data_IF_217673496815
#
_entry.id   IF_217673496815
#
_cell.length_a   1.000
_cell.length_b   1.000
_cell.length_c   1.000
_cell.angle_alpha   90.00
_cell.angle_beta   90.00
_cell.angle_gamma   90.00
#
_symmetry.space_group_name_H-M   'P 1'
#
loop_
_entity.id
_entity.type
_entity.pdbx_description
1 polymer ?
#
# COMPACT_ATOMS: atom_id res chain seq x y z
N UNK A 1 22.08 -47.98 73.93
CA UNK A 1 21.51 -47.78 75.17
C UNK A 1 20.55 -47.23 75.40
N UNK A 2 19.07 -47.75 76.21
CA UNK A 2 18.18 -47.21 76.23
C UNK A 2 17.28 -46.01 75.37
N UNK A 3 16.18 -46.68 74.99
CA UNK A 3 14.76 -46.58 75.53
C UNK A 3 13.79 -44.75 76.07
N UNK A 4 13.05 -44.29 75.10
CA UNK A 4 11.79 -45.18 75.97
C UNK A 4 10.60 -43.87 74.99
N UNK A 5 9.63 -44.41 75.17
CA UNK A 5 8.10 -44.07 74.84
C UNK A 5 7.54 -43.75 76.06
N UNK A 6 6.43 -42.82 75.30
CA UNK A 6 4.83 -42.45 76.09
C UNK A 6 4.64 -41.05 75.63
N UNK A 7 3.24 -41.52 74.78
CA UNK A 7 1.87 -41.71 75.06
C UNK A 7 1.39 -40.50 75.01
N UNK A 8 0.75 -40.09 74.15
CA UNK A 8 -1.04 -39.54 73.99
C UNK A 8 -1.54 -38.80 75.49
N UNK A 9 -2.51 -37.89 75.50
CA UNK A 9 -3.65 -37.91 76.23
C UNK A 9 -4.66 -36.95 74.78
N UNK A 10 -6.13 -37.63 75.14
CA UNK A 10 -7.04 -36.75 74.15
C UNK A 10 -7.80 -36.11 75.06
N UNK A 11 -8.84 -35.28 73.88
CA UNK A 11 -10.00 -34.82 74.11
C UNK A 11 -10.20 -33.47 73.98
N UNK A 12 -10.97 -33.52 72.52
CA UNK A 12 -12.22 -32.74 72.31
C UNK A 12 -12.68 -31.86 73.62
N UNK A 13 -13.17 -30.73 73.25
CA UNK A 13 -14.55 -30.12 72.94
C UNK A 13 -14.57 -29.04 71.58
N UNK A 14 -16.07 -29.48 71.38
CA UNK A 14 -16.46 -28.55 70.11
C UNK A 14 -17.02 -26.64 70.86
N UNK A 15 -16.78 -25.57 70.11
CA UNK A 15 -17.66 -24.69 70.24
C UNK A 15 -17.29 -24.18 68.97
N UNK A 16 -18.19 -23.61 67.66
CA UNK A 16 -19.53 -22.89 67.93
C UNK A 16 -19.04 -21.39 67.58
N UNK A 17 -19.37 -21.23 66.25
CA UNK A 17 -19.84 -19.61 65.73
C UNK A 17 -18.68 -18.30 65.96
N UNK A 18 -18.17 -18.41 64.41
CA UNK A 18 -17.55 -17.19 63.93
C UNK A 18 -17.47 -17.85 62.46
N UNK A 19 -18.85 -17.96 61.92
CA UNK A 19 -19.45 -17.30 60.87
C UNK A 19 -20.16 -15.70 60.68
N UNK A 20 -19.12 -14.77 60.59
CA UNK A 20 -19.47 -13.48 60.32
C UNK A 20 -18.06 -12.44 60.63
N UNK A 21 -17.27 -12.66 59.78
CA UNK A 21 -15.89 -11.53 59.44
C UNK A 21 -14.97 -11.35 58.99
N UNK A 22 -14.93 -12.47 57.76
CA UNK A 22 -14.04 -12.04 56.78
C UNK A 22 -14.67 -12.03 54.72
N UNK A 23 -15.48 -11.06 54.63
CA UNK A 23 -16.26 -10.31 53.74
C UNK A 23 -15.89 -8.76 53.79
N UNK A 24 -15.05 -8.25 54.31
CA UNK A 24 -14.80 -6.78 54.21
C UNK A 24 -13.33 -7.01 53.65
N UNK A 25 -12.85 -8.04 53.12
CA UNK A 25 -11.15 -8.04 52.62
C UNK A 25 -10.71 -8.85 51.25
N UNK A 26 -11.94 -8.47 50.98
CA UNK A 26 -11.70 -8.89 49.34
C UNK A 26 -12.23 -8.08 47.95
N UNK A 27 -12.28 -6.78 48.44
CA UNK A 27 -12.76 -5.78 47.37
C UNK A 27 -11.74 -4.62 47.43
N UNK A 28 -10.71 -4.54 47.00
CA UNK A 28 -9.67 -3.35 46.44
C UNK A 28 -8.54 -4.11 45.91
N UNK A 29 -8.53 -5.33 45.23
CA UNK A 29 -7.33 -5.37 44.09
C UNK A 29 -8.05 -4.87 42.98
N UNK A 30 -7.00 -3.72 43.39
CA UNK A 30 -7.30 -2.56 41.52
C UNK A 30 -6.42 -3.70 40.95
N UNK A 31 -6.46 -4.07 39.78
CA UNK A 31 -5.64 -4.60 38.90
C UNK A 31 -5.21 -3.22 37.72
N UNK A 32 -4.24 -2.96 38.47
CA UNK A 32 -3.23 -2.08 37.66
C UNK A 32 -3.18 -2.93 36.60
N UNK A 33 -3.73 -2.72 35.06
CA UNK A 33 -3.10 -3.61 33.92
C UNK A 33 -2.31 -2.42 33.28
N UNK A 34 -1.28 -2.26 33.74
CA UNK A 34 0.30 -2.19 33.44
C UNK A 34 0.09 -2.33 31.89
N UNK A 35 -0.34 -0.68 31.41
CA UNK A 35 -0.18 -0.75 29.85
C UNK A 35 1.51 -1.18 29.15
N UNK A 36 1.87 -2.53 29.16
CA UNK A 36 2.94 -3.19 28.41
C UNK A 36 3.02 -1.83 27.12
N UNK A 37 4.42 -1.45 27.07
CA UNK A 37 4.52 -0.54 25.62
C UNK A 37 4.65 -1.77 24.82
N UNK A 38 3.62 -1.58 23.60
CA UNK A 38 3.50 -2.61 22.13
C UNK A 38 5.02 -1.83 21.41
N UNK A 39 6.62 -3.23 22.07
CA UNK A 39 7.41 -3.23 21.25
C UNK A 39 7.27 -2.46 19.91
N UNK A 40 7.72 -1.87 19.31
CA UNK A 40 8.00 -1.45 17.96
C UNK A 40 8.86 -3.02 17.17
N UNK A 41 8.35 -3.45 15.92
CA UNK A 41 8.84 -4.48 15.42
C UNK A 41 9.67 -3.72 14.71
N UNK A 42 10.87 -4.18 14.80
CA UNK A 42 12.25 -4.06 13.71
C UNK A 42 12.88 -4.80 12.75
N UNK A 43 12.77 -3.96 11.62
CA UNK A 43 13.25 -4.34 10.03
C UNK A 43 14.58 -5.51 10.69
N UNK A 44 14.26 -6.91 10.69
CA UNK A 44 15.52 -7.64 10.68
C UNK A 44 15.74 -8.39 9.66
N UNK A 45 15.07 -8.19 9.05
CA UNK A 45 14.84 -9.17 7.83
C UNK A 45 13.79 -8.52 6.69
N UNK A 46 14.55 -8.88 5.29
CA UNK A 46 14.02 -8.80 3.82
C UNK A 46 13.98 -9.63 3.35
N UNK A 47 12.67 -10.24 2.78
CA UNK A 47 12.63 -11.20 1.33
C UNK A 47 12.44 -10.81 0.31
N UNK A 48 12.90 -11.29 -0.54
CA UNK A 48 13.27 -11.13 -2.01
C UNK A 48 11.56 -11.70 -2.38
N UNK A 49 10.75 -10.84 -2.90
CA UNK A 49 9.05 -11.36 -3.15
C UNK A 49 9.02 -11.13 -5.02
N UNK A 50 9.61 -10.10 -5.48
CA UNK A 50 10.10 -10.66 -6.92
C UNK A 50 11.52 -9.85 -7.61
N UNK A 51 12.01 -10.55 -8.40
CA UNK A 51 12.95 -10.40 -9.18
C UNK A 51 12.51 -10.00 -10.95
N UNK A 52 12.94 -8.32 -11.50
CA UNK A 52 12.23 -7.97 -12.83
C UNK A 52 13.59 -7.80 -13.96
N UNK A 53 14.15 -9.16 -14.61
CA UNK A 53 15.32 -8.89 -15.43
C UNK A 53 15.49 -8.02 -16.19
N UNK A 54 16.36 -7.34 -16.92
CA UNK A 54 16.74 -6.68 -18.14
C UNK A 54 17.11 -6.90 -18.78
N UNK A 55 18.21 -7.32 -18.78
CA UNK A 55 19.61 -8.14 -19.46
C UNK A 55 20.24 -8.83 -18.91
N UNK A 56 19.90 -10.45 -18.47
CA UNK A 56 20.40 -11.34 -18.45
C UNK A 56 21.33 -10.74 -16.04
N UNK A 57 20.77 -9.38 -15.65
CA UNK A 57 21.42 -9.08 -14.58
C UNK A 57 20.25 -9.83 -13.31
N UNK A 58 21.28 -10.09 -12.24
CA UNK A 58 20.80 -10.49 -11.12
C UNK A 58 20.65 -9.63 -10.23
N UNK A 59 20.28 -10.18 -9.27
CA UNK A 59 19.87 -9.61 -7.61
C UNK A 59 21.00 -10.46 -7.09
N UNK A 60 21.69 -9.48 -6.12
CA UNK A 60 22.68 -10.15 -5.37
C UNK A 60 22.40 -9.10 -3.65
N UNK A 61 22.69 -10.59 -2.78
CA UNK A 61 22.37 -10.26 -1.39
C UNK A 61 24.11 -10.35 -1.10
N UNK A 62 24.79 -9.70 -0.65
CA UNK A 62 26.31 -9.44 -0.16
C UNK A 62 26.70 -9.93 -1.69
N UNK A 63 27.65 -10.50 -1.54
CA UNK A 63 28.47 -11.12 -3.07
C UNK A 63 28.09 -12.65 -3.45
N UNK A 64 26.64 -12.97 -2.71
CA UNK A 64 25.62 -14.02 -3.90
C UNK A 64 24.48 -13.55 -4.48
N UNK A 65 24.53 -14.24 -5.58
CA UNK A 65 23.43 -14.02 -6.63
C UNK A 65 22.33 -14.67 -5.83
N UNK A 66 20.82 -14.13 -5.85
CA UNK A 66 19.76 -14.76 -5.61
C UNK A 66 18.67 -14.63 -6.32
N UNK A 67 17.37 -15.27 -5.69
CA UNK A 67 16.39 -15.77 -6.05
C UNK A 67 15.16 -15.15 -5.83
N UNK A 68 13.85 -15.30 -5.81
CA UNK A 68 12.78 -15.25 -5.24
C UNK A 68 12.39 -15.63 -3.97
N UNK A 69 12.52 -15.86 -2.60
CA UNK A 69 12.33 -16.13 -1.76
C UNK A 69 13.60 -16.04 -0.83
N UNK A 70 15.04 -15.28 -1.39
CA UNK A 70 15.56 -15.64 -0.55
C UNK A 70 15.59 -14.01 -0.01
N UNK A 71 16.36 -14.41 1.66
CA UNK A 71 16.34 -13.56 2.61
C UNK A 71 17.24 -12.93 3.14
N UNK A 72 17.62 -11.53 3.17
CA UNK A 72 18.91 -10.49 3.31
C UNK A 72 18.62 -10.45 5.11
N UNK A 73 19.43 -10.39 6.11
CA UNK A 73 19.16 -10.27 7.26
C UNK A 73 19.49 -9.00 7.58
N UNK A 74 19.50 -8.39 8.63
CA UNK A 74 20.08 -7.20 9.13
C UNK A 74 21.44 -7.11 8.97
N UNK A 75 22.26 -5.86 8.86
CA UNK A 75 23.19 -5.57 7.98
C UNK A 75 24.06 -6.03 6.75
N UNK A 76 22.91 -7.05 6.17
CA UNK A 76 23.39 -7.49 4.81
C UNK A 76 22.87 -6.34 3.93
N UNK A 77 23.74 -6.62 2.59
CA UNK A 77 23.83 -5.36 1.29
C UNK A 77 22.82 -6.57 0.40
N UNK A 78 22.06 -5.61 -0.28
CA UNK A 78 20.99 -5.96 -1.36
C UNK A 78 21.53 -5.28 -2.42
N UNK A 79 21.64 -5.79 -3.50
CA UNK A 79 22.49 -4.61 -5.02
C UNK A 79 21.36 -5.48 -6.51
N UNK A 80 20.63 -4.59 -7.37
CA UNK A 80 20.47 -4.93 -8.41
C UNK A 80 20.83 -4.96 -9.24
N UNK A 81 22.24 -4.63 -9.42
CA UNK A 81 22.51 -4.39 -11.05
C UNK A 81 21.60 -3.62 -11.90
N UNK A 82 21.45 -3.83 -12.91
CA UNK A 82 20.70 -4.01 -14.18
C UNK A 82 18.67 -4.10 -14.31
N UNK A 83 18.70 -5.26 -12.72
CA UNK A 83 17.38 -5.51 -12.67
C UNK A 83 16.65 -4.64 -11.63
N UNK A 84 15.34 -4.98 -12.03
CA UNK A 84 14.39 -4.44 -10.19
C UNK A 84 14.23 -5.83 -9.37
N UNK A 85 14.17 -5.02 -8.22
CA UNK A 85 13.85 -6.27 -7.18
C UNK A 85 12.48 -5.31 -6.56
N UNK A 86 11.69 -6.64 -5.49
CA UNK A 86 10.56 -5.83 -4.27
C UNK A 86 11.34 -6.72 -3.53
N UNK A 87 11.19 -6.72 -2.08
CA UNK A 87 11.54 -6.86 -0.84
C UNK A 87 10.55 -6.61 0.28
N UNK A 88 10.10 -7.46 0.93
CA UNK A 88 9.00 -7.49 2.33
C UNK A 88 9.66 -7.32 3.55
N UNK A 89 9.29 -6.92 4.29
CA UNK A 89 10.09 -7.15 5.03
C UNK A 89 9.79 -7.51 6.35
N UNK A 90 10.18 -8.11 7.67
CA UNK A 90 9.59 -8.76 8.66
C UNK A 90 8.64 -7.81 9.46
N UNK A 91 7.96 -6.89 8.92
CA UNK A 91 7.26 -5.92 9.47
C UNK A 91 6.21 -5.42 8.61
N UNK A 92 5.12 -4.91 8.14
CA UNK A 92 3.89 -4.48 7.33
C UNK A 92 4.51 -3.50 6.18
N UNK A 93 5.55 -3.69 5.45
CA UNK A 93 6.40 -3.03 5.05
C UNK A 93 7.00 -3.47 3.84
N UNK A 94 7.57 -2.74 2.33
CA UNK A 94 8.57 -3.23 1.73
C UNK A 94 8.92 -2.43 1.06
N UNK A 95 9.55 -2.82 0.25
CA UNK A 95 10.22 -1.62 -0.92
C UNK A 95 10.40 -2.50 -2.14
N UNK A 96 10.60 -1.15 -3.09
CA UNK A 96 10.95 -1.39 -4.62
C UNK A 96 12.57 -0.97 -5.04
N UNK A 97 13.51 -1.95 -5.59
CA UNK A 97 14.99 -0.96 -5.70
C UNK A 97 14.83 -1.14 -7.02
N UNK A 98 15.24 0.32 -7.56
CA UNK A 98 15.67 0.33 -8.99
C UNK A 98 16.83 -0.58 -9.81
N UNK A 99 17.26 -0.11 -10.59
CA UNK A 99 17.96 -0.50 -11.11
C UNK A 99 19.34 0.49 -10.81
N UNK A 100 20.83 -0.36 -10.54
CA UNK A 100 21.66 0.09 -9.99
C UNK A 100 21.85 0.47 -8.63
N UNK A 101 21.38 -0.02 -7.70
CA UNK A 101 20.41 0.91 -6.29
C UNK A 101 21.47 -0.11 -5.84
N UNK A 102 21.70 0.26 -4.61
CA UNK A 102 22.19 -0.50 -3.07
C UNK A 102 21.76 -0.43 -1.74
N UNK A 103 21.56 -1.09 -1.21
CA UNK A 103 20.73 -1.25 -0.25
C UNK A 103 21.04 -2.08 1.19
N UNK A 104 21.32 -1.34 2.31
CA UNK A 104 21.91 -2.28 3.76
C UNK A 104 20.54 -2.21 4.42
N UNK A 105 19.98 -3.32 5.03
CA UNK A 105 18.75 -4.12 5.78
C UNK A 105 19.42 -3.56 6.96
N UNK A 106 18.77 -2.61 8.00
CA UNK A 106 19.22 -2.23 9.13
C UNK A 106 17.61 -2.00 10.25
N UNK A 107 17.88 -2.30 11.57
CA UNK A 107 16.76 -2.20 12.62
C UNK A 107 16.25 -0.82 12.76
N UNK A 108 16.84 0.55 12.60
CA UNK A 108 16.41 1.76 12.51
C UNK A 108 16.01 2.31 11.48
N UNK A 109 16.81 1.83 10.12
CA UNK A 109 16.35 2.37 9.13
C UNK A 109 17.06 1.90 7.98
N UNK A 110 16.38 1.95 7.38
CA UNK A 110 16.81 0.57 5.40
C UNK A 110 17.47 1.84 4.74
N UNK A 111 18.82 1.57 4.44
CA UNK A 111 20.03 2.47 3.88
C UNK A 111 19.95 2.74 2.46
N UNK A 112 19.81 3.33 1.69
CA UNK A 112 20.60 3.72 0.36
C UNK A 112 21.94 3.68 0.49
N UNK A 113 22.91 3.50 0.01
CA UNK A 113 24.26 3.70 0.01
C UNK A 113 25.19 3.60 -1.12
N UNK A 114 24.57 3.94 -2.37
CA UNK A 114 25.32 4.24 -3.39
C UNK A 114 24.34 4.83 -4.56
N UNK A 115 24.41 5.20 -5.63
CA UNK A 115 23.56 5.97 -6.44
C UNK A 115 22.61 5.27 -7.11
N UNK A 116 20.93 5.45 -7.19
CA UNK A 116 20.20 4.70 -7.42
C UNK A 116 19.31 5.43 -6.48
N UNK A 117 17.89 4.45 -6.90
CA UNK A 117 16.61 4.64 -6.24
C UNK A 117 15.89 3.42 -5.35
N UNK A 118 15.76 4.15 -4.67
CA UNK A 118 14.37 2.79 -4.06
C UNK A 118 12.96 3.63 -3.37
N UNK A 119 11.81 2.98 -3.82
CA UNK A 119 10.95 2.98 -3.36
C UNK A 119 10.51 2.35 -1.84
N UNK A 120 9.86 3.12 -0.73
CA UNK A 120 9.55 2.58 0.59
C UNK A 120 7.95 2.07 0.22
N UNK A 121 7.22 1.44 0.89
CA UNK A 121 6.04 1.46 1.27
C UNK A 121 5.34 0.87 2.63
N UNK A 122 4.72 1.10 3.47
CA UNK A 122 3.50 0.49 4.28
C UNK A 122 4.19 0.97 5.42
N UNK A 123 4.07 0.31 6.79
CA UNK A 123 3.96 0.56 8.13
C UNK A 123 4.63 0.13 8.56
N UNK A 124 5.89 1.39 9.50
CA UNK A 124 7.13 1.16 10.68
C UNK A 124 8.14 0.73 9.55
N UNK A 125 8.14 1.89 8.30
CA UNK A 125 9.58 1.73 7.69
C UNK A 125 9.98 3.21 7.94
N UNK A 126 11.83 3.23 7.82
CA UNK A 126 12.19 4.55 7.43
C UNK A 126 13.06 4.17 6.48
N UNK A 127 13.88 5.00 5.87
CA UNK A 127 14.36 5.13 4.80
C UNK A 127 15.86 6.57 5.06
N UNK A 128 17.00 5.75 5.25
CA UNK A 128 18.26 6.28 5.36
C UNK A 128 18.76 6.90 3.86
N UNK A 129 19.11 8.00 3.77
CA UNK A 129 19.93 8.40 2.00
C UNK A 129 20.69 9.44 2.26
N UNK A 130 21.80 9.66 1.97
CA UNK A 130 23.02 10.64 2.25
C UNK A 130 22.98 10.95 3.93
N UNK A 131 23.16 11.88 4.34
CA UNK A 131 22.94 12.46 5.64
C UNK A 131 21.50 12.70 6.02
N UNK A 132 20.72 12.14 5.72
CA UNK A 132 18.97 12.29 5.97
C UNK A 132 18.43 11.16 6.45
N UNK A 133 17.42 11.13 7.13
CA UNK A 133 16.17 10.04 7.74
C UNK A 133 14.95 10.42 7.08
N UNK A 134 14.68 9.98 6.77
CA UNK A 134 13.00 9.83 5.83
C UNK A 134 12.19 8.83 6.65
N UNK A 135 11.39 9.51 7.69
CA UNK A 135 10.21 8.73 8.58
C UNK A 135 9.08 8.67 7.90
N UNK A 136 8.03 7.46 8.17
CA UNK A 136 6.39 8.07 7.74
C UNK A 136 5.85 6.75 8.79
N UNK A 137 4.64 6.83 9.08
CA UNK A 137 4.02 6.41 9.65
C UNK A 137 2.43 5.71 8.73
N UNK A 138 3.14 4.80 7.69
CA UNK A 138 2.64 4.15 6.27
C UNK A 138 1.80 5.21 5.15
N UNK A 139 2.98 5.32 4.24
CA UNK A 139 3.10 6.24 3.05
C UNK A 139 3.89 5.59 2.02
N UNK A 140 3.86 5.74 0.99
CA UNK A 140 4.82 5.37 -0.74
C UNK A 140 5.44 6.59 -0.70
N UNK A 141 6.68 6.43 -0.72
CA UNK A 141 7.81 7.42 -0.85
C UNK A 141 8.93 6.95 -1.41
N UNK A 142 9.92 7.66 -2.52
CA UNK A 142 11.10 7.41 -3.15
C UNK A 142 12.09 8.60 -2.59
N UNK A 143 12.57 7.44 -2.30
CA UNK A 143 14.92 8.23 -2.24
C UNK A 143 15.39 7.70 -3.09
N UNK A 144 15.87 9.00 -3.84
CA UNK A 144 17.48 8.52 -4.65
C UNK A 144 18.60 9.31 -3.88
N UNK A 145 19.49 8.72 -4.52
CA UNK A 145 20.86 9.08 -4.52
C UNK A 145 22.05 9.39 -5.68
N UNK A 146 22.16 10.75 -5.84
CA UNK A 146 22.91 10.88 -6.87
C UNK A 146 24.40 10.47 -6.34
N UNK A 147 25.28 10.91 -7.90
CA UNK A 147 26.43 10.47 -7.68
C UNK A 147 27.58 11.35 -6.55
N UNK A 148 27.28 12.40 -6.38
CA UNK A 148 27.59 13.55 -5.63
C UNK A 148 27.34 12.99 -3.96
N UNK A 149 26.54 12.12 -3.90
CA UNK A 149 26.02 12.00 -3.30
C UNK A 149 24.52 13.21 -2.23
N UNK A 150 23.70 13.85 -3.07
CA UNK A 150 22.85 14.28 -3.09
C UNK A 150 21.41 13.73 -2.75
N UNK A 151 20.94 13.71 -1.58
CA UNK A 151 19.47 12.79 -1.28
C UNK A 151 18.25 13.87 -1.94
N UNK A 152 17.03 12.88 -2.71
CA UNK A 152 16.08 13.38 -2.91
C UNK A 152 15.08 12.49 -2.29
N UNK A 153 14.31 12.98 -1.89
CA UNK A 153 13.03 12.56 -1.13
C UNK A 153 11.93 13.13 -1.61
N UNK A 154 10.84 11.82 -2.39
CA UNK A 154 9.50 12.22 -3.22
C UNK A 154 8.50 11.47 -2.22
N UNK A 155 7.49 12.27 -2.28
CA UNK A 155 6.35 11.70 -1.59
C UNK A 155 5.30 11.25 -2.03
N UNK A 156 4.87 10.32 -2.66
CA UNK A 156 3.63 9.87 -3.65
C UNK A 156 2.24 9.90 -2.69
N UNK A 157 2.35 9.44 -1.62
CA UNK A 157 0.81 9.66 -0.92
C UNK A 157 1.74 9.93 0.71
N UNK A 158 0.60 10.76 1.79
CA UNK A 158 1.04 10.67 2.40
C UNK A 158 1.66 11.90 2.91
N UNK A 159 2.14 11.68 4.53
CA UNK A 159 3.64 12.55 4.90
C UNK A 159 4.37 11.82 5.06
N UNK A 160 5.59 12.63 5.16
CA UNK A 160 7.28 12.06 5.66
C UNK A 160 7.69 13.03 6.30
N UNK A 161 8.22 12.88 7.79
CA UNK A 161 8.91 13.56 8.33
C UNK A 161 10.29 13.19 8.11
N UNK A 162 11.26 14.31 7.17
CA UNK A 162 12.93 14.00 6.75
C UNK A 162 13.62 14.81 7.59
N UNK A 163 14.08 14.59 8.01
CA UNK A 163 15.68 14.89 9.58
C UNK A 163 16.78 14.56 8.82
N UNK A 164 17.06 15.89 8.72
CA UNK A 164 18.57 16.55 8.46
C UNK A 164 19.67 17.24 9.34
N UNK A 165 20.41 17.58 9.29
CA UNK A 165 21.58 17.78 9.90
C UNK A 165 21.28 18.87 11.04
N UNK A 166 20.68 19.86 10.62
CA UNK A 166 20.10 20.62 12.11
C UNK A 166 18.46 20.72 11.90
N UNK A 167 17.37 20.61 10.90
CA UNK A 167 16.32 20.37 10.85
C UNK A 167 15.94 19.25 10.40
N UNK A 168 14.24 19.19 10.97
CA UNK A 168 13.27 18.37 10.70
C UNK A 168 12.18 19.19 9.66
N UNK A 169 11.52 18.71 8.46
CA UNK A 169 10.83 18.97 7.65
C UNK A 169 9.88 18.11 7.40
N UNK A 170 8.33 18.39 7.07
CA UNK A 170 7.23 17.58 6.66
C UNK A 170 7.15 17.90 5.17
N UNK A 171 7.54 16.66 4.45
CA UNK A 171 6.55 16.63 3.06
C UNK A 171 5.63 15.79 2.84
N UNK A 172 4.84 16.80 2.00
CA UNK A 172 3.37 16.01 1.99
C UNK A 172 3.48 15.65 0.46
N UNK A 173 2.16 14.75 0.22
CA UNK A 173 1.78 14.17 -0.72
C UNK A 173 2.42 15.09 -2.55
N UNK A 174 2.74 14.90 -3.17
CA UNK A 174 2.95 14.92 -4.40
C UNK A 174 4.04 16.32 -4.27
N UNK A 175 4.86 16.23 -3.27
CA UNK A 175 6.03 17.20 -3.27
C UNK A 175 7.61 16.45 -2.87
N UNK A 176 8.39 16.84 -3.01
CA UNK A 176 10.07 16.57 -3.29
C UNK A 176 10.54 17.62 -2.20
N UNK A 177 11.81 16.97 -1.79
CA UNK A 177 12.73 17.29 -1.24
C UNK A 177 14.36 16.93 -1.40
N UNK A 178 15.16 17.71 -1.97
CA UNK A 178 16.49 17.49 -2.07
C UNK A 178 17.12 17.51 -0.69
N UNK A 179 18.30 17.19 -0.69
CA UNK A 179 18.87 17.33 0.67
C UNK A 179 20.73 17.38 0.20
N UNK A 180 21.57 17.73 0.43
CA UNK A 180 23.10 17.83 0.35
C UNK A 180 23.37 16.57 1.04
N UNK A 181 25.19 16.26 0.40
CA UNK A 181 25.76 14.95 0.94
C UNK A 181 25.92 14.97 2.46
N UNK A 182 26.12 16.43 3.35
CA UNK A 182 25.82 16.79 4.70
C UNK A 182 24.90 16.76 5.59
N UNK A 183 24.07 16.45 4.69
CA UNK A 183 22.19 16.64 5.06
C UNK A 183 21.43 17.70 5.39
N UNK A 184 22.06 18.80 4.86
CA UNK A 184 20.95 19.99 4.69
C UNK A 184 20.15 19.89 3.76
N UNK A 185 18.60 20.54 4.39
CA UNK A 185 17.69 20.03 3.50
C UNK A 185 17.32 21.56 2.77
N UNK A 186 17.02 20.90 1.47
CA UNK A 186 16.28 22.10 0.55
C UNK A 186 15.00 22.77 0.95
N UNK A 187 14.46 23.13 -0.11
CA UNK A 187 13.45 23.68 0.06
C UNK A 187 12.40 22.81 -0.50
N UNK A 188 11.32 22.72 -0.01
CA UNK A 188 9.87 21.38 -0.49
C UNK A 188 9.60 22.54 -1.69
N UNK A 189 9.18 21.53 -2.88
CA UNK A 189 8.71 21.86 -3.96
C UNK A 189 7.96 20.83 -4.40
N UNK A 190 6.78 20.99 -4.93
CA UNK A 190 5.91 20.47 -5.56
C UNK A 190 6.24 19.38 -6.96
N UNK A 191 5.96 18.29 -6.96
CA UNK A 191 6.15 17.28 -8.13
C UNK A 191 5.49 18.25 -9.26
N UNK A 192 6.45 18.39 -10.29
CA UNK A 192 5.41 19.00 -11.74
C UNK A 192 4.78 17.51 -12.63
N UNK A 193 3.55 17.44 -13.19
CA UNK A 193 2.59 16.86 -13.47
C UNK A 193 3.47 15.33 -14.31
N UNK A 194 4.54 15.79 -15.18
CA UNK A 194 5.47 15.49 -16.08
C UNK A 194 6.22 14.72 -15.13
N UNK A 195 7.01 14.88 -14.28
CA UNK A 195 7.76 14.65 -12.73
C UNK A 195 7.00 12.95 -12.51
N UNK A 196 5.92 13.31 -11.65
CA UNK A 196 4.73 12.07 -11.37
C UNK A 196 4.90 11.60 -12.55
N UNK A 197 4.05 11.82 -13.66
CA UNK A 197 4.03 10.82 -14.53
C UNK A 197 5.16 9.83 -14.84
N UNK A 198 6.29 10.58 -15.29
CA UNK A 198 7.47 9.94 -15.23
C UNK A 198 7.98 8.56 -14.08
N UNK A 199 7.81 9.27 -13.02
CA UNK A 199 7.87 8.25 -11.77
C UNK A 199 6.74 7.07 -11.79
N UNK A 200 5.36 7.37 -12.30
CA UNK A 200 4.63 6.15 -12.80
C UNK A 200 4.78 5.03 -13.84
N UNK A 201 5.49 5.87 -14.79
CA UNK A 201 6.09 4.79 -15.55
C UNK A 201 7.68 4.33 -15.44
N UNK A 202 8.43 4.74 -14.37
CA UNK A 202 9.57 4.51 -13.95
C UNK A 202 10.02 3.22 -13.68
N UNK A 203 10.90 2.27 -13.48
CA UNK A 203 11.44 1.05 -12.76
C UNK A 203 10.70 0.55 -11.50
N UNK A 204 10.41 1.61 -10.75
CA UNK A 204 10.04 0.98 -9.75
C UNK A 204 8.03 0.83 -9.89
N UNK A 205 7.41 0.82 -10.66
CA UNK A 205 6.25 0.50 -10.93
C UNK A 205 5.91 -0.38 -11.85
N UNK A 206 6.50 -0.17 -12.94
CA UNK A 206 6.45 -1.03 -14.32
C UNK A 206 7.08 -3.10 -14.30
N UNK A 207 6.12 -3.39 -14.29
CA UNK A 207 6.53 -5.17 -14.30
C UNK A 207 6.06 -6.14 -12.76
N UNK A 208 5.80 -5.43 -11.96
CA UNK A 208 5.31 -5.83 -10.55
C UNK A 208 4.13 -6.55 -10.80
N UNK A 209 3.92 -7.50 -10.07
CA UNK A 209 2.96 -8.34 -9.89
C UNK A 209 2.64 -8.49 -8.14
N UNK A 210 3.43 -8.24 -7.30
CA UNK A 210 2.75 -8.56 -6.19
C UNK A 210 2.74 -6.79 -6.04
N UNK A 211 1.70 -6.26 -5.31
CA UNK A 211 1.81 -5.01 -4.46
C UNK A 211 2.71 -5.42 -3.01
N UNK A 212 3.16 -3.94 -3.08
CA UNK A 212 3.77 -3.51 -1.63
C UNK A 212 3.17 -3.57 -0.63
N UNK A 213 2.87 -4.09 0.85
CA UNK A 213 2.39 -4.01 2.07
C UNK A 213 2.36 -2.19 2.01
N UNK A 214 0.89 -1.68 2.18
CA UNK A 214 0.58 -0.31 2.01
C UNK A 214 0.22 0.08 0.92
N UNK A 215 0.86 -0.12 -0.23
CA UNK A 215 0.38 0.41 -1.78
C UNK A 215 -0.96 -0.01 -2.14
N UNK A 216 -1.97 -0.60 -1.46
CA UNK A 216 -3.20 -1.01 -1.82
C UNK A 216 -3.81 0.47 -0.98
N UNK A 217 -3.38 1.67 -0.39
CA UNK A 217 -3.64 2.61 0.34
C UNK A 217 -3.31 3.52 -0.64
N UNK A 218 -2.97 3.43 -1.90
CA UNK A 218 -2.55 4.34 -3.10
C UNK A 218 -3.84 4.69 -3.92
N UNK A 219 -4.58 3.78 -3.87
CA UNK A 219 -6.04 3.32 -4.13
C UNK A 219 -7.02 4.27 -3.77
N UNK A 220 -7.25 4.75 -2.90
CA UNK A 220 -7.94 5.30 -2.21
C UNK A 220 -8.08 6.76 -2.08
N UNK A 221 -6.73 7.84 -2.17
CA UNK A 221 -6.37 8.30 -1.57
C UNK A 221 -6.03 9.54 -2.79
N UNK A 222 -6.49 9.30 -4.21
CA UNK A 222 -6.15 9.64 -5.51
C UNK A 222 -7.86 10.30 -5.60
N UNK A 223 -8.93 10.59 -4.33
CA UNK A 223 -10.07 11.45 -4.70
C UNK A 223 -9.88 12.53 -4.35
N UNK A 224 -9.44 13.40 -5.21
CA UNK A 224 -10.26 14.53 -5.29
C UNK A 224 -10.09 15.33 -6.70
N UNK A 225 -11.06 15.30 -7.45
CA UNK A 225 -11.76 16.48 -9.03
C UNK A 225 -10.58 16.33 -9.79
N UNK A 226 -10.93 15.46 -10.34
CA UNK A 226 -10.39 15.56 -12.22
C UNK A 226 -10.38 14.20 -13.28
N UNK A 227 -10.80 12.82 -12.49
CA UNK A 227 -11.10 11.93 -13.45
C UNK A 227 -12.46 10.81 -13.13
N UNK A 228 -13.37 11.81 -12.96
CA UNK A 228 -15.47 11.23 -12.41
C UNK A 228 -15.70 11.26 -13.97
N UNK A 229 -15.14 11.79 -15.23
CA UNK A 229 -16.33 11.92 -16.71
C UNK A 229 -15.23 11.37 -17.75
N UNK A 230 -14.10 10.14 -17.50
CA UNK A 230 -14.08 9.16 -18.43
C UNK A 230 -13.64 8.08 -17.99
N UNK A 231 -13.74 7.41 -17.10
CA UNK A 231 -12.66 6.14 -16.60
C UNK A 231 -12.68 5.02 -17.77
N UNK A 232 -13.77 4.41 -18.06
CA UNK A 232 -14.00 3.26 -19.12
C UNK A 232 -13.86 3.22 -20.39
N UNK A 233 -13.78 5.34 -20.80
CA UNK A 233 -13.11 5.80 -22.07
C UNK A 233 -11.76 6.02 -21.88
N UNK A 234 -11.36 6.29 -20.78
CA UNK A 234 -9.54 6.55 -20.78
C UNK A 234 -8.98 5.39 -20.48
N UNK A 235 -9.66 4.37 -19.85
CA UNK A 235 -9.21 2.95 -19.57
C UNK A 235 -9.49 2.02 -21.08
N UNK A 236 -10.59 3.03 -21.85
CA UNK A 236 -10.64 2.30 -23.32
C UNK A 236 -10.33 2.72 -24.74
N UNK A 237 -9.73 4.11 -24.55
CA UNK A 237 -8.88 5.39 -25.11
C UNK A 237 -8.24 5.83 -25.15
N UNK A 238 -7.48 5.62 -24.03
CA UNK A 238 -6.10 6.05 -23.27
C UNK A 238 -5.69 7.93 -23.71
N UNK A 239 -6.77 8.80 -23.36
CA UNK A 239 -6.24 10.29 -23.54
C UNK A 239 -5.89 10.54 -22.19
N UNK A 240 -4.67 11.57 -22.01
CA UNK A 240 -4.44 12.43 -20.67
C UNK A 240 -5.12 13.45 -21.08
N UNK A 241 -5.95 14.18 -19.72
CA UNK A 241 -6.37 15.17 -19.74
C UNK A 241 -5.81 15.62 -17.77
N UNK A 242 -5.22 17.11 -17.94
CA UNK A 242 -5.19 18.05 -17.13
C UNK A 242 -6.54 18.51 -15.88
N UNK A 243 -6.62 18.80 -14.80
CA UNK A 243 -7.35 19.81 -13.92
C UNK A 243 -7.52 19.90 -12.02
N UNK A 244 -7.84 21.54 -12.20
CA UNK A 244 -7.18 21.68 -10.99
C UNK A 244 -8.37 21.97 -10.21
N UNK A 245 -8.34 22.19 -8.72
CA UNK A 245 -8.95 21.83 -7.19
C UNK A 245 -10.32 22.40 -7.64
N UNK A 246 -11.38 21.31 -6.87
CA UNK A 246 -11.80 20.89 -5.77
C UNK A 246 -12.76 20.21 -5.51
N UNK A 247 -12.97 19.58 -4.69
CA UNK A 247 -13.73 18.78 -3.70
C UNK A 247 -14.10 18.58 -2.26
N UNK A 248 -15.54 18.09 -2.43
CA UNK A 248 -15.86 17.47 -1.16
C UNK A 248 -15.96 15.97 -1.12
N UNK A 249 -16.16 15.97 0.79
CA UNK A 249 -16.18 14.57 1.43
C UNK A 249 -17.16 13.60 0.86
N UNK A 250 -16.90 12.60 0.24
CA UNK A 250 -17.78 11.22 0.82
C UNK A 250 -17.02 9.86 -0.03
N UNK A 251 -16.25 9.26 0.59
CA UNK A 251 -16.12 7.95 -0.11
C UNK A 251 -16.98 6.40 0.98
N UNK A 252 -17.35 5.73 -0.02
CA UNK A 252 -18.43 4.67 0.51
C UNK A 252 -17.41 3.54 0.88
N UNK A 253 -17.70 2.45 1.71
CA UNK A 253 -17.30 1.54 2.26
C UNK A 253 -17.65 0.48 2.10
N UNK A 254 -17.17 -0.82 1.30
CA UNK A 254 -18.49 -1.55 1.14
C UNK A 254 -17.88 -3.26 2.11
N UNK A 255 -18.81 -3.33 2.39
CA UNK A 255 -18.27 -4.94 3.52
C UNK A 255 -18.94 -6.16 2.75
N UNK A 256 -18.54 -7.44 2.56
CA UNK A 256 -18.55 -8.89 2.08
C UNK A 256 -18.92 -8.78 0.76
N UNK A 257 -18.79 -8.10 0.25
CA UNK A 257 -18.80 -8.35 -1.91
C UNK A 257 -17.74 -9.43 -2.20
N UNK A 258 -18.68 -10.71 -2.66
CA UNK A 258 -18.12 -11.60 -3.57
C UNK A 258 -17.42 -10.59 -4.85
N UNK A 259 -16.49 -10.96 -4.72
CA UNK A 259 -15.64 -10.28 -6.09
C UNK A 259 -15.55 -11.52 -7.29
N UNK A 260 -16.10 -10.62 -8.34
CA UNK A 260 -15.77 -11.45 -9.87
C UNK A 260 -15.10 -11.21 -10.42
N UNK A 261 -13.83 -12.08 -10.86
CA UNK A 261 -12.45 -11.42 -12.08
C UNK A 261 -12.88 -12.07 -13.42
N UNK A 262 -13.00 -10.60 -14.06
CA UNK A 262 -13.39 -11.25 -15.33
C UNK A 262 -12.60 -10.67 -16.69
N UNK A 263 -13.13 -9.90 -17.76
CA UNK A 263 -12.47 -9.41 -19.15
C UNK A 263 -13.34 -8.40 -19.68
N UNK A 264 -13.13 -6.91 -19.37
CA UNK A 264 -13.49 -6.11 -20.28
C UNK A 264 -13.51 -5.91 -20.97
N UNK A 265 -14.19 -5.64 -22.36
CA UNK A 265 -14.23 -6.17 -23.40
C UNK A 265 -15.44 -4.43 -23.90
N UNK A 266 -14.49 -3.44 -24.73
CA UNK A 266 -15.18 -2.41 -25.63
C UNK A 266 -15.80 -3.28 -26.85
N UNK A 267 -17.29 -3.31 -26.97
CA UNK A 267 -18.21 -3.87 -28.13
C UNK A 267 -18.62 -2.79 -29.51
N UNK A 268 -18.53 -1.10 -28.35
CA UNK A 268 -18.96 0.05 -29.43
C UNK A 268 -17.67 0.90 -29.19
N UNK A 269 -18.64 2.13 -29.79
CA UNK A 269 -18.52 3.30 -29.40
C UNK A 269 -18.47 3.60 -28.03
N UNK A 270 -19.84 3.96 -27.56
CA UNK A 270 -20.59 3.84 -26.18
C UNK A 270 -20.90 2.47 -25.36
N UNK A 271 -20.17 1.54 -25.38
CA UNK A 271 -20.63 0.15 -25.06
C UNK A 271 -19.04 -0.88 -24.77
N UNK A 272 -19.79 -0.67 -23.51
CA UNK A 272 -18.06 -2.17 -22.54
C UNK A 272 -19.31 -2.92 -22.23
N UNK A 273 -18.42 -4.82 -22.16
CA UNK A 273 -18.72 -5.61 -21.35
C UNK A 273 -17.87 -6.62 -20.48
N UNK A 274 -18.41 -6.78 -19.01
CA UNK A 274 -17.85 -7.61 -18.76
C UNK A 274 -18.66 -8.44 -18.62
N UNK A 275 -17.54 -9.88 -18.72
CA UNK A 275 -16.94 -11.15 -18.68
C UNK A 275 -16.60 -12.03 -17.50
N UNK A 276 -17.39 -12.59 -16.39
CA UNK A 276 -16.62 -12.90 -15.57
C UNK A 276 -15.96 -14.60 -16.26
N UNK A 277 -14.95 -14.45 -15.56
CA UNK A 277 -13.77 -15.57 -15.98
C UNK A 277 -14.26 -17.03 -15.29
N UNK A 278 -14.97 -17.21 -14.24
CA UNK A 278 -15.87 -18.34 -13.77
C UNK A 278 -17.36 -17.88 -13.97
N UNK A 279 -18.53 -18.73 -13.15
CA UNK A 279 -19.54 -19.02 -12.82
C UNK A 279 -20.12 -17.39 -12.34
N UNK A 280 -20.57 -16.60 -12.95
CA UNK A 280 -20.68 -15.32 -12.51
C UNK A 280 -21.80 -14.42 -13.62
N UNK A 281 -22.21 -13.25 -13.58
CA UNK A 281 -22.81 -12.15 -14.41
C UNK A 281 -22.57 -11.76 -15.44
N UNK A 282 -22.70 -11.87 -16.89
CA UNK A 282 -21.89 -10.67 -17.44
C UNK A 282 -22.93 -9.67 -17.16
N UNK A 283 -22.07 -8.48 -17.08
CA UNK A 283 -22.42 -6.98 -17.15
C UNK A 283 -22.08 -5.92 -18.31
N UNK A 284 -22.90 -5.13 -18.95
CA UNK A 284 -23.27 -4.12 -20.35
C UNK A 284 -23.04 -2.89 -19.45
N UNK A 285 -22.11 -2.40 -19.78
CA UNK A 285 -22.04 -0.86 -19.42
C UNK A 285 -22.45 0.35 -20.44
N UNK A 286 -23.51 1.00 -20.24
CA UNK A 286 -23.57 1.89 -21.45
C UNK A 286 -22.64 3.49 -20.85
N UNK A 287 -22.03 3.55 -21.64
CA UNK A 287 -20.91 5.15 -21.56
C UNK A 287 -21.55 5.97 -22.07
N UNK A 288 -21.68 7.25 -22.51
CA UNK A 288 -21.29 8.39 -23.02
C UNK A 288 -19.72 8.83 -23.02
N UNK A 289 -19.30 7.99 -24.09
CA UNK A 289 -17.91 8.56 -24.17
C UNK A 289 -17.39 10.01 -24.91
N UNK A 290 -18.41 10.87 -24.98
CA UNK A 290 -18.19 12.11 -24.99
C UNK A 290 -18.04 12.81 -24.18
N UNK A 291 -19.00 12.82 -23.02
CA UNK A 291 -18.75 12.97 -21.37
C UNK A 291 -18.33 11.96 -20.89
N UNK A 292 -17.74 10.80 -21.20
CA UNK A 292 -17.31 9.70 -20.72
C UNK A 292 -18.04 9.21 -19.15
N UNK A 293 -19.24 9.71 -19.05
CA UNK A 293 -19.93 9.25 -17.42
C UNK A 293 -20.76 7.46 -17.91
N UNK A 294 -20.54 7.00 -17.10
CA UNK A 294 -21.13 5.69 -17.19
C UNK A 294 -22.83 5.67 -16.74
N UNK A 295 -23.54 5.79 -18.05
CA UNK A 295 -25.27 6.00 -18.00
C UNK A 295 -25.90 5.11 -17.30
N UNK A 296 -25.50 3.62 -17.45
CA UNK A 296 -25.98 2.69 -16.86
C UNK A 296 -25.19 1.12 -16.67
N UNK A 297 -25.68 0.70 -15.60
CA UNK A 297 -24.93 -1.42 -16.18
C UNK A 297 -26.29 -1.90 -15.91
N UNK A 298 -26.39 -2.82 -16.80
CA UNK A 298 -27.27 -4.23 -17.17
C UNK A 298 -28.88 -2.94 -17.10
N UNK A 299 -28.77 -1.67 -17.47
CA UNK A 299 -30.60 -0.85 -17.90
C UNK A 299 -29.98 -0.37 -16.75
N UNK A 300 -29.75 -0.36 -15.13
CA UNK A 300 -29.95 0.35 -14.08
C UNK A 300 -29.21 1.46 -14.48
N UNK A 301 -29.94 3.08 -14.14
CA UNK A 301 -28.95 4.08 -14.41
C UNK A 301 -28.10 3.87 -13.31
N UNK A 302 -26.95 4.99 -13.25
CA UNK A 302 -26.03 5.24 -12.27
C UNK A 302 -26.66 6.81 -11.73
N UNK A 303 -26.49 6.77 -10.70
CA UNK A 303 -26.73 8.16 -9.51
C UNK A 303 -25.40 8.98 -9.02
N UNK A 304 -24.40 7.95 -9.14
CA UNK A 304 -23.34 8.40 -8.62
C UNK A 304 -22.24 7.29 -8.94
N UNK A 305 -20.74 8.14 -8.94
CA UNK A 305 -19.87 7.30 -9.35
C UNK A 305 -18.59 8.13 -9.02
N UNK A 306 -17.11 7.40 -8.74
CA UNK A 306 -16.18 7.64 -8.52
C UNK A 306 -15.06 7.39 -9.07
N UNK A 307 -13.92 7.37 -9.70
CA UNK A 307 -12.74 6.87 -10.53
C UNK A 307 -11.39 7.49 -10.19
N UNK A 308 -10.63 6.62 -10.16
CA UNK A 308 -9.22 7.17 -10.26
C UNK A 308 -7.95 5.90 -10.88
N UNK A 309 -7.05 6.40 -10.87
CA UNK A 309 -5.70 5.56 -11.15
C UNK A 309 -5.15 4.38 -10.17
N UNK A 310 -4.70 3.53 -10.24
CA UNK A 310 -4.24 2.71 -8.80
C UNK A 310 -2.61 1.77 -9.91
N UNK A 311 -2.02 2.67 -9.40
CA UNK A 311 -0.69 2.03 -10.34
C UNK A 311 -1.40 1.58 -11.88
N UNK A 312 -0.65 0.42 -12.55
CA UNK A 312 -0.75 0.04 -14.09
C UNK A 312 -2.65 -0.35 -14.24
N UNK A 313 -3.43 0.08 -12.86
CA UNK A 313 -5.02 -0.36 -13.00
C UNK A 313 -5.79 1.09 -12.93
N UNK A 314 -7.06 1.28 -13.26
CA UNK A 314 -8.02 1.30 -13.37
C UNK A 314 -8.72 0.83 -11.76
N UNK A 315 -9.52 1.93 -11.10
CA UNK A 315 -10.34 2.05 -10.16
C UNK A 315 -11.65 2.62 -9.53
N UNK A 316 -12.61 1.87 -9.11
CA UNK A 316 -13.45 2.84 -8.75
C UNK A 316 -15.04 2.01 -8.46
N UNK A 317 -15.72 3.27 -7.97
CA UNK A 317 -17.37 2.46 -7.53
C UNK A 317 -18.05 3.48 -8.20
N UNK A 318 -19.37 2.75 -8.31
CA UNK A 318 -20.50 3.16 -8.89
C UNK A 318 -21.74 2.72 -8.30
N UNK A 319 -22.84 4.10 -8.10
CA UNK A 319 -23.88 3.39 -7.23
C UNK A 319 -24.78 3.69 -8.19
N UNK A 320 -25.76 2.69 -8.14
CA UNK A 320 -26.96 2.52 -9.07
C UNK A 320 -28.06 3.32 -8.42
N UNK A 321 -29.15 3.57 -9.48
CA UNK A 321 -30.26 4.02 -8.66
C UNK A 321 -30.93 3.28 -7.62
N UNK A 322 -30.81 1.45 -7.96
CA UNK A 322 -31.22 0.76 -7.28
C UNK A 322 -30.85 0.58 -5.61
N UNK A 323 -29.79 1.63 -5.28
CA UNK A 323 -28.96 1.42 -4.23
C UNK A 323 -27.95 0.69 -4.29
N UNK A 324 -27.88 -0.48 -5.33
CA UNK A 324 -26.72 -1.54 -5.42
C UNK A 324 -25.57 -0.55 -5.86
N UNK A 325 -24.13 -0.75 -5.13
CA UNK A 325 -22.21 -0.29 -5.31
C UNK A 325 -22.54 -0.82 -5.96
N UNK A 326 -21.17 -0.94 -7.18
CA UNK A 326 -20.49 -1.72 -7.67
C UNK A 326 -18.94 -1.26 -7.50
N UNK A 327 -17.91 -2.17 -7.24
CA UNK A 327 -16.86 -1.32 -7.27
C UNK A 327 -15.95 -2.43 -8.56
N UNK A 328 -15.23 -1.24 -9.28
CA UNK A 328 -14.78 -1.73 -10.92
C UNK A 328 -12.80 -2.09 -10.08
N UNK A 329 -12.53 -2.89 -10.88
CA UNK A 329 -10.90 -2.54 -10.80
C UNK A 329 -10.94 -3.27 -12.32
N UNK A 330 -10.12 -2.11 -13.30
CA UNK A 330 -9.35 -3.08 -14.95
C UNK A 330 -8.02 -2.75 -14.39
N UNK A 331 -7.47 -3.92 -14.95
CA UNK A 331 -5.72 -4.17 -14.77
C UNK A 331 -5.05 -4.12 -15.81
N UNK A 332 -4.36 -3.27 -15.86
CA UNK A 332 -3.11 -3.58 -16.67
C UNK A 332 -3.47 -2.09 -18.00
N UNK A 333 -3.87 -1.05 -17.60
CA UNK A 333 -4.09 -0.36 -18.48
C UNK A 333 -3.00 0.90 -18.84
N UNK A 334 -2.22 0.70 -18.17
CA UNK A 334 -0.44 1.21 -18.17
C UNK A 334 -0.81 2.85 -19.01
N UNK A 335 -1.73 3.44 -18.77
CA UNK A 335 -2.17 5.00 -19.62
C UNK A 335 -1.98 4.85 -21.15
N UNK A 336 -2.00 3.97 -21.65
CA UNK A 336 -2.36 4.05 -23.31
C UNK A 336 -3.56 3.23 -24.04
N UNK A 337 -3.81 3.97 -25.35
CA UNK A 337 -5.07 3.68 -25.47
C UNK A 337 -4.58 2.93 -26.47
N UNK A 338 -5.93 1.61 -26.33
CA UNK A 338 -6.00 0.40 -27.08
C UNK A 338 -6.09 0.69 -28.53
N UNK A 339 -5.13 0.24 -29.82
CA UNK A 339 -5.51 0.19 -30.75
C UNK A 339 -6.84 -0.24 -31.25
N UNK A 340 -7.98 0.37 -31.28
CA UNK A 340 -8.95 -0.20 -32.14
C UNK A 340 -8.71 -0.98 -33.12
N UNK A 341 -8.72 -1.34 -33.64
CA UNK A 341 -8.79 -2.44 -35.23
C UNK A 341 -10.24 -2.54 -35.49
N UNK A 342 -10.51 -2.13 -36.38
CA UNK A 342 -11.84 -2.34 -37.10
C UNK A 342 -12.75 -3.67 -36.62
N UNK A 343 -11.83 -4.94 -36.64
CA UNK A 343 -12.22 -6.30 -36.23
C UNK A 343 -11.80 -7.19 -34.62
N UNK A 344 -10.96 -6.35 -33.57
CA UNK A 344 -10.59 -6.97 -32.66
C UNK A 344 -10.90 -5.56 -31.73
N UNK A 345 -12.19 -6.43 -31.23
CA UNK A 345 -12.30 -5.41 -29.91
C UNK A 345 -11.13 -5.89 -28.37
N UNK A 346 -10.77 -4.31 -27.95
CA UNK A 346 -9.91 -3.99 -26.59
C UNK A 346 -10.41 -4.82 -25.65
N UNK A 347 -9.58 -5.14 -24.90
CA UNK A 347 -10.04 -6.64 -23.81
C UNK A 347 -8.93 -6.14 -22.43
N UNK A 348 -9.46 -5.94 -21.28
CA UNK A 348 -8.60 -5.72 -20.49
C UNK A 348 -9.26 -6.69 -19.15
N UNK A 349 -8.02 -7.30 -18.31
CA UNK A 349 -8.55 -8.13 -17.51
C UNK A 349 -9.04 -6.91 -16.14
N UNK A 350 -9.70 -7.50 -15.09
CA UNK A 350 -10.31 -6.65 -14.22
C UNK A 350 -10.98 -7.84 -13.92
N UNK A 351 -12.17 -6.81 -12.20
CA UNK A 351 -12.59 -7.21 -11.42
C UNK A 351 -13.74 -6.69 -11.27
N UNK A 352 -14.96 -7.12 -10.57
CA UNK A 352 -16.50 -6.17 -10.24
C UNK A 352 -16.43 -6.77 -8.82
N UNK A 353 -16.51 -6.19 -7.77
CA UNK A 353 -16.90 -6.53 -6.26
C UNK A 353 -18.36 -5.74 -6.23
N UNK A 354 -19.92 -6.77 -6.06
CA UNK A 354 -20.86 -5.87 -6.16
C UNK A 354 -21.00 -5.82 -4.09
N UNK A 355 -21.78 -4.70 -4.26
CA UNK A 355 -21.94 -4.24 -2.66
C UNK A 355 -23.51 -3.69 -1.97
N UNK A 356 -23.81 -3.17 -1.32
CA UNK A 356 -24.81 -2.63 -0.41
C UNK A 356 -24.23 -1.70 0.09
N UNK A 357 -24.96 -0.55 -0.32
CA UNK A 357 -24.83 0.75 0.87
C UNK A 357 -25.51 0.25 2.27
N UNK A 358 -24.27 0.56 3.42
CA UNK A 358 -25.24 0.37 4.96
C UNK A 358 -25.78 1.86 4.54
N UNK A 359 -27.46 0.88 5.18
CA UNK A 359 -28.54 1.92 5.58
C UNK A 359 -27.75 3.22 6.57
N UNK A 360 -28.27 4.19 6.07
CA UNK A 360 -28.03 5.42 7.16
C UNK A 360 -28.64 5.21 8.07
#
# INVERSE_FOLDING_TARGET
MLMRWKRLWLNRYTCQEWKLGLIILSLMTVITVSSIPAIAQQITQATVTEILPRSSSLVYIQNRSVRKGSVAYQGEQVRTGQATAALKFNVPAGIRLAPNSTLIVNSQCVQLVHKGSVMLAGKGTRGCVGGITAASRATVYILELNEIGEAKVIVLEGVVDVAGAERSIQVNQRQQLTATADGQLGKVEPLSQAEFNAILNGPLFRGFREPLPGLAVLTATVNDSGFGRTFLQDALTGRDFVFEERLPSTGAFIPNGLSEDGIFTRTGKNQAVFTPTSAGTVRVFQLDVDEGEILSVNGTSVSNSTFGLSGNAAAGTIQLSNGQFLRLEVFGVNGEEPEIAPNQPSSFSGRITPGIAPDR
#
